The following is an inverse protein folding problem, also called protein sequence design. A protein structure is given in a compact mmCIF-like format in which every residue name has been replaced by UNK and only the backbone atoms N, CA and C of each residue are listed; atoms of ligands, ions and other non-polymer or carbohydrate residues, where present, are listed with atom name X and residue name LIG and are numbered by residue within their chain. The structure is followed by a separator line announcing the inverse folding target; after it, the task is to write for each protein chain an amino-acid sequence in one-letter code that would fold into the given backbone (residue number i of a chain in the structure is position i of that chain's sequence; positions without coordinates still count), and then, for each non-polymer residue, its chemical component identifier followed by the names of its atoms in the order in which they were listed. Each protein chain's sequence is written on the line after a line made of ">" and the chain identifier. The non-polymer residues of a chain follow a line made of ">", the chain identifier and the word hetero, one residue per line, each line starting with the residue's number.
data_IF_058086394498
#
_entry.id   IF_058086394498
#
_cell.length_a   1.000
_cell.length_b   1.000
_cell.length_c   1.000
_cell.angle_alpha   90.00
_cell.angle_beta   90.00
_cell.angle_gamma   90.00
#
_symmetry.space_group_name_H-M   'P 1'
#
loop_
_entity.id
_entity.type
_entity.pdbx_description
1 polymer ?
#
# COMPACT_ATOMS: atom_id res chain seq x y z
N UNK A 1 68.92 13.91 -7.61
CA UNK A 1 67.59 14.38 -7.27
C UNK A 1 66.82 13.26 -8.91
N UNK A 2 65.86 12.96 -8.61
CA UNK A 2 64.78 12.51 -9.03
C UNK A 2 63.97 11.10 -7.98
N UNK A 3 62.95 11.69 -6.79
CA UNK A 3 61.39 11.93 -7.04
C UNK A 3 60.62 10.27 -7.26
N UNK A 4 59.84 10.65 -6.49
CA UNK A 4 59.19 9.15 -6.32
C UNK A 4 57.73 9.14 -6.54
N UNK A 5 57.34 8.03 -7.75
CA UNK A 5 55.60 7.22 -7.63
C UNK A 5 54.86 8.31 -8.41
N UNK A 6 54.10 7.61 -9.17
CA UNK A 6 52.75 7.63 -8.27
C UNK A 6 51.43 6.39 -9.14
N UNK A 7 52.07 5.27 -9.68
CA UNK A 7 51.17 4.23 -10.46
C UNK A 7 50.60 3.78 -9.44
N UNK A 8 50.72 3.70 -8.77
CA UNK A 8 49.70 3.29 -7.37
C UNK A 8 48.55 3.82 -6.71
N UNK A 9 47.86 4.89 -7.13
CA UNK A 9 47.15 5.34 -6.77
C UNK A 9 45.03 5.37 -7.75
N UNK A 10 45.75 4.93 -8.75
CA UNK A 10 45.12 4.56 -9.76
C UNK A 10 43.89 3.25 -9.75
N UNK A 11 43.16 3.32 -8.21
CA UNK A 11 42.36 1.50 -8.75
C UNK A 11 41.65 2.02 -7.38
N UNK A 12 41.22 3.20 -6.69
CA UNK A 12 40.01 3.19 -5.75
C UNK A 12 38.84 4.19 -6.53
N UNK A 13 38.89 4.73 -7.73
CA UNK A 13 37.52 5.90 -7.95
C UNK A 13 36.24 4.89 -8.73
N UNK A 14 35.99 3.70 -8.81
CA UNK A 14 35.38 3.02 -9.28
C UNK A 14 34.04 2.83 -8.23
N UNK A 15 33.97 3.23 -7.26
CA UNK A 15 33.05 2.67 -6.31
C UNK A 15 32.19 3.41 -5.71
N UNK A 16 32.20 4.95 -6.29
CA UNK A 16 31.87 6.43 -6.21
C UNK A 16 30.54 6.64 -7.25
N UNK A 17 30.11 5.36 -8.27
CA UNK A 17 28.81 5.83 -9.20
C UNK A 17 27.96 5.27 -8.34
N UNK A 18 26.83 6.14 -8.18
CA UNK A 18 25.72 5.92 -7.40
C UNK A 18 24.99 4.68 -8.41
N UNK A 19 24.38 3.93 -8.14
CA UNK A 19 23.57 2.48 -8.58
C UNK A 19 22.74 3.36 -8.41
N UNK A 20 22.10 4.03 -9.67
CA UNK A 20 20.42 4.29 -9.56
C UNK A 20 19.79 2.82 -10.16
N UNK A 21 19.50 2.18 -9.16
CA UNK A 21 18.30 1.32 -9.56
C UNK A 21 17.04 1.42 -9.72
N UNK A 22 16.52 1.23 -11.15
CA UNK A 22 14.91 1.93 -11.30
C UNK A 22 14.20 1.01 -10.62
N UNK A 23 13.76 1.96 -9.72
CA UNK A 23 12.21 1.05 -8.87
C UNK A 23 11.32 0.52 -9.89
N UNK A 24 11.32 -0.98 -9.35
CA UNK A 24 10.77 -2.03 -9.60
C UNK A 24 9.39 -1.33 -9.55
N UNK A 25 8.62 -1.15 -10.75
CA UNK A 25 7.06 -0.72 -10.48
C UNK A 25 6.33 -1.96 -9.75
N UNK A 26 5.82 -1.54 -8.51
CA UNK A 26 4.92 -2.29 -7.36
C UNK A 26 3.76 -1.98 -7.65
N UNK A 27 2.70 -2.81 -8.28
CA UNK A 27 0.93 -2.58 -8.35
C UNK A 27 0.76 -2.66 -6.76
N UNK A 28 -0.68 -1.69 -7.14
CA UNK A 28 -1.19 -1.28 -5.73
C UNK A 28 -1.82 -2.41 -5.02
N UNK A 29 -2.08 -3.38 -3.86
CA UNK A 29 -3.19 -4.24 -3.83
C UNK A 29 -4.59 -4.34 -4.35
N UNK A 30 -5.00 -5.10 -4.67
CA UNK A 30 -6.05 -5.43 -5.25
C UNK A 30 -7.72 -5.40 -4.40
N UNK A 31 -8.10 -4.32 -4.80
CA UNK A 31 -9.78 -4.74 -3.79
C UNK A 31 -10.27 -5.59 -3.60
N UNK A 32 -9.88 -6.53 -4.83
CA UNK A 32 -10.85 -8.18 -4.05
C UNK A 32 -9.17 -8.90 -3.37
N UNK A 33 -8.33 -8.87 -3.62
CA UNK A 33 -7.18 -8.78 -2.59
C UNK A 33 -7.26 -8.39 -0.89
N UNK A 34 -7.67 -7.47 -1.18
CA UNK A 34 -7.60 -6.52 0.58
C UNK A 34 -8.66 -7.02 1.12
N UNK A 35 -10.23 -7.53 0.06
CA UNK A 35 -11.64 -8.02 0.73
C UNK A 35 -11.28 -9.45 1.45
N UNK A 36 -10.18 -10.40 0.12
CA UNK A 36 -10.36 -11.72 0.27
C UNK A 36 -9.57 -11.73 1.70
N UNK A 37 -8.32 -10.51 2.57
CA UNK A 37 -8.15 -10.60 3.98
C UNK A 37 -9.11 -10.62 5.12
N UNK A 38 -9.70 -9.66 4.65
CA UNK A 38 -10.86 -8.53 5.27
C UNK A 38 -12.22 -9.52 5.35
N UNK A 39 -12.57 -11.35 4.70
CA UNK A 39 -13.03 -12.14 5.36
C UNK A 39 -13.06 -13.38 5.79
N UNK A 40 -11.38 -13.42 5.31
CA UNK A 40 -10.50 -14.39 6.68
C UNK A 40 -10.42 -13.71 7.99
N UNK A 41 -10.01 -12.65 8.26
CA UNK A 41 -10.10 -12.20 9.39
C UNK A 41 -11.23 -12.12 10.19
N UNK A 42 -12.59 -12.03 9.39
CA UNK A 42 -14.28 -12.46 9.77
C UNK A 42 -14.25 -14.08 10.02
N UNK A 43 -13.77 -14.54 8.76
CA UNK A 43 -14.09 -15.95 9.65
C UNK A 43 -12.59 -16.36 10.85
N UNK A 44 -11.80 -15.98 10.97
CA UNK A 44 -11.29 -15.80 12.30
C UNK A 44 -11.70 -15.53 13.59
N UNK A 45 -12.18 -13.91 13.29
CA UNK A 45 -13.06 -13.56 14.31
C UNK A 45 -14.29 -14.37 15.14
N UNK A 46 -15.11 -14.70 14.00
CA UNK A 46 -16.15 -15.84 14.35
C UNK A 46 -15.77 -17.55 14.98
N UNK A 47 -14.66 -17.86 14.28
CA UNK A 47 -14.56 -19.18 14.15
C UNK A 47 -13.52 -19.79 15.04
N UNK A 48 -12.40 -18.97 15.70
CA UNK A 48 -11.92 -19.15 16.17
C UNK A 48 -10.66 -19.99 16.10
N UNK A 49 -10.84 -20.42 14.62
CA UNK A 49 -9.51 -21.45 14.32
C UNK A 49 -8.56 -20.92 13.89
N UNK A 50 -7.30 -22.11 13.81
CA UNK A 50 -5.78 -22.14 13.22
C UNK A 50 -5.83 -21.45 12.11
N UNK A 51 -6.32 -22.06 11.01
CA UNK A 51 -6.67 -21.58 9.80
C UNK A 51 -6.54 -20.83 9.24
N UNK A 52 -8.20 -19.63 9.44
CA UNK A 52 -8.07 -18.29 9.02
C UNK A 52 -7.79 -17.75 9.65
N UNK A 53 -7.50 -17.83 11.52
CA UNK A 53 -6.64 -16.83 11.37
C UNK A 53 -5.12 -16.79 10.81
N UNK A 54 -3.86 -18.09 10.70
CA UNK A 54 -3.05 -17.91 9.75
C UNK A 54 -2.87 -16.53 8.87
N UNK A 55 -4.01 -17.98 8.00
CA UNK A 55 -4.24 -17.28 6.90
C UNK A 55 -4.22 -15.76 6.58
N UNK A 56 -4.84 -14.96 7.81
CA UNK A 56 -5.03 -13.62 7.72
C UNK A 56 -3.78 -13.01 8.19
N UNK A 57 -3.30 -13.74 9.41
CA UNK A 57 -1.41 -12.76 9.68
C UNK A 57 -0.38 -13.28 8.74
N UNK A 58 -0.34 -14.16 7.87
CA UNK A 58 0.16 -14.09 6.94
C UNK A 58 0.09 -13.21 5.94
N UNK A 59 -1.11 -13.09 5.20
CA UNK A 59 -1.45 -12.13 4.30
C UNK A 59 -1.32 -10.89 4.58
N UNK A 60 -1.94 -10.73 5.38
CA UNK A 60 -1.63 -9.10 6.32
C UNK A 60 -0.37 -8.58 6.18
N UNK A 61 0.81 -9.83 7.11
CA UNK A 61 2.59 -9.55 7.02
C UNK A 61 2.66 -9.54 5.70
N UNK A 62 2.35 -10.08 4.84
CA UNK A 62 3.31 -9.56 3.19
C UNK A 62 3.05 -8.33 2.90
N UNK A 63 1.74 -7.68 3.16
CA UNK A 63 1.68 -6.57 2.96
C UNK A 63 2.01 -5.45 3.74
N UNK A 64 3.05 -5.66 4.79
CA UNK A 64 3.86 -4.74 5.74
C UNK A 64 4.82 -3.98 5.13
N UNK A 65 5.64 -4.86 4.07
CA UNK A 65 6.51 -4.44 3.58
C UNK A 65 6.03 -3.52 2.00
N UNK A 66 5.05 -3.77 2.01
CA UNK A 66 4.21 -3.06 0.34
C UNK A 66 4.72 -1.81 0.54
N UNK A 67 5.83 -0.91 -0.95
CA UNK A 67 6.44 -0.10 -0.87
C UNK A 67 5.33 1.31 -0.72
N UNK A 68 3.79 1.44 -1.37
CA UNK A 68 3.20 1.88 -1.53
C UNK A 68 1.91 2.24 -0.57
N UNK A 69 2.17 1.71 0.25
CA UNK A 69 1.29 1.20 1.11
C UNK A 69 1.56 2.64 2.08
N UNK A 70 0.44 3.04 2.47
CA UNK A 70 0.70 4.74 3.45
C UNK A 70 0.70 3.77 5.07
N UNK A 71 1.71 4.13 5.87
CA UNK A 71 1.66 4.11 7.79
C UNK A 71 0.51 3.71 8.07
N UNK A 72 -0.36 4.83 7.70
CA UNK A 72 -1.60 4.53 8.38
C UNK A 72 -2.82 3.19 7.86
N UNK A 73 -2.35 2.76 6.46
CA UNK A 73 -2.60 0.88 5.94
C UNK A 73 -1.77 0.07 6.68
N UNK A 74 -0.46 -0.07 6.84
CA UNK A 74 -0.02 -0.46 7.97
C UNK A 74 -0.02 -0.85 8.98
N UNK A 75 -0.16 0.18 9.87
CA UNK A 75 -1.36 0.13 11.41
C UNK A 75 -1.90 -0.73 11.38
N UNK A 76 -3.21 -0.74 10.27
CA UNK A 76 -4.18 -1.69 10.31
C UNK A 76 -3.81 -3.26 9.82
N UNK A 77 -2.97 -3.62 9.17
CA UNK A 77 -2.38 -4.70 8.78
C UNK A 77 -1.27 -5.29 10.13
N UNK A 78 -0.55 -4.27 10.69
CA UNK A 78 -0.21 -4.78 11.86
C UNK A 78 -1.02 -4.87 12.91
N UNK A 79 -2.38 -4.39 13.46
CA UNK A 79 -3.08 -4.56 14.25
C UNK A 79 -3.87 -6.15 13.49
N UNK A 80 -3.98 -5.90 12.17
CA UNK A 80 -4.54 -7.28 11.94
C UNK A 80 -3.72 -9.03 12.51
N UNK A 81 -2.13 -8.96 12.02
CA UNK A 81 -1.15 -8.99 12.38
C UNK A 81 -0.95 -10.37 14.20
N UNK A 82 -1.28 -8.47 14.81
CA UNK A 82 -1.45 -8.81 16.44
C UNK A 82 -2.42 -9.44 17.08
N UNK A 83 -3.46 -9.17 16.01
CA UNK A 83 -5.08 -9.86 17.09
C UNK A 83 -5.55 -10.98 16.30
N UNK A 84 -5.21 -11.12 15.08
CA UNK A 84 -5.78 -12.45 14.47
C UNK A 84 -5.44 -13.74 14.92
N UNK A 85 -5.37 -14.11 16.26
CA UNK A 85 -4.78 -15.58 16.30
C UNK A 85 -6.17 -15.94 17.18
N UNK A 86 -5.12 -17.42 17.24
CA UNK A 86 -6.57 -18.13 18.28
C UNK A 86 -6.09 -18.17 19.57
N UNK A 87 -7.31 -17.97 20.65
CA UNK A 87 -7.78 -17.94 21.77
C UNK A 87 -7.86 -19.26 22.57
N UNK A 88 -7.68 -19.06 23.74
CA UNK A 88 -8.00 -20.07 24.63
C UNK A 88 -9.87 -19.80 24.29
N UNK A 89 -10.60 -18.59 24.55
CA UNK A 89 -11.62 -18.41 24.57
C UNK A 89 -12.42 -16.97 23.22
N UNK A 90 -13.44 -17.47 22.78
CA UNK A 90 -13.93 -16.35 21.57
C UNK A 90 -14.66 -15.17 22.40
N UNK A 91 -13.98 -14.60 23.15
CA UNK A 91 -14.45 -13.56 23.89
C UNK A 91 -14.51 -12.08 22.87
N UNK A 92 -16.25 -11.33 23.28
CA UNK A 92 -16.40 -10.48 22.55
C UNK A 92 -15.05 -9.27 22.36
N UNK A 93 -14.35 -8.90 23.23
CA UNK A 93 -13.34 -8.29 22.93
C UNK A 93 -12.39 -8.25 21.95
N UNK A 94 -11.87 -9.99 21.85
CA UNK A 94 -11.27 -10.30 20.51
C UNK A 94 -11.63 -10.20 19.53
N UNK A 95 -13.04 -10.64 19.45
CA UNK A 95 -13.69 -10.28 17.90
C UNK A 95 -13.80 -8.62 17.29
N UNK A 96 -14.18 -8.10 18.39
CA UNK A 96 -14.21 -6.77 18.27
C UNK A 96 -12.62 -6.06 17.67
N UNK A 97 -12.02 -6.71 18.11
CA UNK A 97 -10.67 -6.11 17.98
C UNK A 97 -9.73 -6.57 16.18
N UNK A 98 -10.63 -7.56 15.97
CA UNK A 98 -10.34 -9.00 14.85
C UNK A 98 -10.90 -7.50 13.87
N UNK A 99 -12.33 -7.63 14.12
CA UNK A 99 -13.16 -7.06 13.35
C UNK A 99 -13.59 -5.95 13.21
N UNK A 100 -13.16 -4.62 14.00
CA UNK A 100 -12.91 -3.57 13.64
C UNK A 100 -11.45 -3.10 12.85
N UNK A 101 -10.66 -4.04 13.00
CA UNK A 101 -9.38 -3.69 11.75
C UNK A 101 -9.64 -4.50 10.42
N UNK A 102 -10.44 -5.34 10.34
CA UNK A 102 -10.77 -6.02 9.32
C UNK A 102 -11.83 -4.84 8.42
N UNK A 103 -12.77 -4.24 8.80
CA UNK A 103 -13.50 -3.24 8.47
C UNK A 103 -13.08 -1.97 7.97
N UNK A 104 -11.78 -1.71 8.56
CA UNK A 104 -10.99 -0.25 8.21
C UNK A 104 -10.05 -0.83 6.70
N UNK A 105 -9.94 -1.74 6.40
CA UNK A 105 -8.58 -2.59 5.58
C UNK A 105 -8.75 -2.17 4.25
N UNK A 106 -9.95 -2.62 3.54
CA UNK A 106 -10.51 -1.97 2.55
C UNK A 106 -10.79 -0.47 1.84
N UNK A 107 -10.85 0.43 3.08
CA UNK A 107 -11.08 1.88 3.17
C UNK A 107 -10.11 2.33 3.24
N UNK A 108 -9.15 2.07 3.96
CA UNK A 108 -7.44 2.59 4.58
C UNK A 108 -6.75 2.07 3.46
N UNK A 109 -6.70 1.09 2.95
CA UNK A 109 -5.59 0.54 2.26
C UNK A 109 -5.94 0.38 0.81
N UNK A 110 -7.11 1.20 0.32
CA UNK A 110 -7.37 1.08 -1.05
C UNK A 110 -6.78 2.25 -1.55
N UNK A 111 -6.55 1.58 -3.10
CA UNK A 111 -5.80 3.11 -3.96
C UNK A 111 -6.70 4.32 -3.62
N UNK A 112 -6.09 5.60 -3.77
CA UNK A 112 -6.40 6.47 -3.80
C UNK A 112 -7.10 7.20 -5.14
N UNK A 113 -8.34 7.27 -5.69
CA UNK A 113 -8.15 7.77 -6.72
C UNK A 113 -8.14 9.30 -6.81
N UNK A 114 -7.23 9.47 -7.41
CA UNK A 114 -6.91 11.16 -8.17
C UNK A 114 -8.41 11.14 -8.60
N UNK A 115 -8.86 12.45 -7.48
CA UNK A 115 -10.31 13.11 -8.19
C UNK A 115 -9.19 14.26 -9.42
N UNK A 116 -9.63 13.40 -10.50
CA UNK A 116 -9.43 14.68 -12.03
C UNK A 116 -10.21 16.35 -11.13
N UNK A 117 -9.14 17.35 -10.94
CA UNK A 117 -9.17 18.44 -10.43
C UNK A 117 -10.43 19.21 -11.63
N UNK A 118 -11.81 18.92 -10.85
CA UNK A 118 -13.32 20.05 -11.65
C UNK A 118 -12.23 21.16 -12.05
N UNK A 119 -12.74 21.65 -12.99
CA UNK A 119 -12.53 23.23 -13.55
C UNK A 119 -12.66 23.92 -12.61
N UNK A 120 -12.25 24.98 -12.34
CA UNK A 120 -12.61 26.08 -11.69
C UNK A 120 -13.72 26.57 -12.14
N UNK A 121 -14.75 27.12 -11.02
CA UNK A 121 -15.40 28.16 -11.83
C UNK A 121 -14.72 29.45 -12.01
N UNK A 122 -15.03 29.93 -13.74
CA UNK A 122 -14.18 31.36 -13.58
C UNK A 122 -13.42 31.33 -14.97
N UNK A 123 -12.74 29.76 -15.47
CA UNK A 123 -12.10 29.82 -16.67
C UNK A 123 -12.78 30.35 -17.83
N UNK A 124 -12.85 31.55 -18.77
CA UNK A 124 -13.24 32.02 -19.43
C UNK A 124 -13.75 30.65 -20.62
N UNK A 125 -14.87 30.79 -20.77
CA UNK A 125 -15.64 29.95 -22.25
C UNK A 125 -15.24 30.58 -23.34
N UNK A 126 -14.18 30.10 -24.24
CA UNK A 126 -14.15 31.02 -25.46
C UNK A 126 -15.01 30.43 -26.22
N UNK A 127 -16.06 31.21 -26.30
CA UNK A 127 -17.41 31.15 -27.01
C UNK A 127 -16.52 31.25 -28.98
N UNK A 128 -16.60 29.92 -29.49
CA UNK A 128 -16.87 29.75 -30.61
C UNK A 128 -18.25 29.90 -31.55
N UNK A 129 -18.29 31.09 -32.39
CA UNK A 129 -19.07 31.42 -32.78
C UNK A 129 -19.41 31.16 -34.63
N UNK A 130 -20.51 30.63 -34.37
CA UNK A 130 -21.09 29.77 -35.62
C UNK A 130 -22.23 30.10 -35.80
N UNK A 131 -22.62 31.22 -36.84
CA UNK A 131 -23.85 31.88 -37.39
C UNK A 131 -23.98 30.33 -38.49
N UNK A 132 -25.46 29.91 -38.31
CA UNK A 132 -25.81 29.05 -39.43
C UNK A 132 -27.43 28.89 -39.58
N UNK A 133 -27.69 29.99 -40.73
CA UNK A 133 -28.98 30.40 -41.41
C UNK A 133 -29.20 28.74 -42.76
N UNK A 134 -30.32 28.96 -42.81
CA UNK A 134 -30.50 28.00 -43.88
C UNK A 134 -31.97 27.20 -43.99
N UNK A 135 -32.84 27.50 -44.85
CA UNK A 135 -34.20 27.10 -44.68
C UNK A 135 -34.30 26.39 -45.76
#
# INVERSE_FOLDING_TARGET
>A
MTNPHPIRSLLLLILALPVQAAETYVPWPSKDELRSIQLEAFQCSKDNQSEPCNSTRSRADALMDHPRLPGVCKDVLWTLVETATVSPSNGYKRRDAIDNAAKRLSTICAEPVKKKAEPKPGAPQQKKGGFGFGA
#
